data_IF_680611226296
#
_entry.id   IF_680611226296
#
_cell.length_a   1.000
_cell.length_b   1.000
_cell.length_c   1.000
_cell.angle_alpha   90.00
_cell.angle_beta   90.00
_cell.angle_gamma   90.00
#
_symmetry.space_group_name_H-M   'P 1'
#
loop_
_entity.id
_entity.type
_entity.pdbx_description
1 polymer ?
#
# COMPACT_ATOMS: atom_id res chain seq x y z
N UNK A 1 30.19 31.58 -3.43
CA UNK A 1 30.78 31.32 -1.76
C UNK A 1 31.86 30.55 -1.28
N UNK A 2 32.90 30.66 -0.39
CA UNK A 2 33.66 29.96 0.08
C UNK A 2 32.74 28.66 0.79
N UNK A 3 33.81 27.52 0.15
CA UNK A 3 32.82 26.43 0.65
C UNK A 3 33.98 26.03 2.11
N UNK A 4 32.51 26.19 2.77
CA UNK A 4 33.51 25.96 3.88
C UNK A 4 32.69 24.56 4.87
N UNK A 5 33.05 23.95 6.09
CA UNK A 5 32.36 22.83 6.66
C UNK A 5 31.26 23.62 7.35
N UNK A 6 31.08 24.80 7.59
CA UNK A 6 30.42 25.46 8.42
C UNK A 6 28.87 25.62 7.00
N UNK A 7 29.30 26.15 5.83
CA UNK A 7 28.63 26.80 4.51
C UNK A 7 28.06 25.15 4.47
N UNK A 8 28.81 24.24 4.40
CA UNK A 8 27.88 22.72 3.69
C UNK A 8 26.91 22.83 4.99
N UNK A 9 27.55 22.51 6.43
CA UNK A 9 26.20 22.04 7.67
C UNK A 9 24.83 23.66 7.46
N UNK A 10 24.84 24.62 6.88
CA UNK A 10 24.23 25.61 6.62
C UNK A 10 23.81 25.16 5.47
N UNK A 11 23.66 24.65 4.58
CA UNK A 11 23.12 24.19 3.19
C UNK A 11 22.23 22.70 3.70
N UNK A 12 22.90 21.92 4.23
CA UNK A 12 22.56 20.51 4.69
C UNK A 12 21.02 21.08 5.63
N UNK A 13 21.07 22.22 6.14
CA UNK A 13 19.94 22.19 7.12
C UNK A 13 19.20 23.36 5.95
N UNK A 14 19.43 23.90 5.55
CA UNK A 14 18.36 24.87 4.62
C UNK A 14 17.71 23.09 3.48
N UNK A 15 18.27 22.65 3.21
CA UNK A 15 17.82 21.24 2.14
C UNK A 15 16.90 20.42 3.30
N UNK A 16 17.39 20.08 4.43
CA UNK A 16 16.90 19.34 4.92
C UNK A 16 15.14 20.01 5.30
N UNK A 17 14.99 20.90 5.49
CA UNK A 17 13.67 22.04 6.04
C UNK A 17 13.03 21.73 4.72
N UNK A 18 13.36 21.91 4.16
CA UNK A 18 12.68 21.94 2.38
C UNK A 18 12.38 20.73 1.67
N UNK A 19 13.07 19.84 2.17
CA UNK A 19 12.76 17.71 2.28
C UNK A 19 11.66 18.07 3.40
N UNK A 20 12.12 18.50 4.36
CA UNK A 20 10.74 17.65 5.33
C UNK A 20 9.58 18.43 5.28
N UNK A 21 9.64 19.70 4.84
CA UNK A 21 8.30 20.79 4.41
C UNK A 21 7.66 19.66 3.44
N UNK A 22 8.22 18.98 1.90
CA UNK A 22 7.64 18.77 1.38
C UNK A 22 7.02 17.44 1.55
N UNK A 23 7.97 16.59 2.67
CA UNK A 23 7.36 15.16 2.87
C UNK A 23 6.47 15.58 3.93
N UNK A 24 6.20 16.32 4.51
CA UNK A 24 5.08 16.11 5.71
C UNK A 24 3.89 16.99 5.08
N UNK A 25 3.43 17.44 3.62
CA UNK A 25 2.74 17.86 3.02
C UNK A 25 2.21 17.05 2.27
N UNK A 26 2.56 16.00 2.04
CA UNK A 26 2.23 14.90 1.36
C UNK A 26 1.06 14.10 2.20
N UNK A 27 -0.14 13.42 1.46
CA UNK A 27 -1.11 12.65 2.63
C UNK A 27 -0.90 11.20 2.17
N UNK A 28 -0.48 10.73 1.96
CA UNK A 28 -0.15 8.86 1.33
C UNK A 28 -1.60 8.39 2.23
N UNK A 29 -2.16 7.11 1.23
CA UNK A 29 -3.32 6.84 1.17
C UNK A 29 -3.13 5.73 1.45
N UNK A 30 -2.42 4.92 1.11
CA UNK A 30 -2.02 3.49 1.93
C UNK A 30 -1.81 2.71 3.09
N UNK A 31 -2.23 3.99 4.34
CA UNK A 31 -3.18 3.58 5.48
C UNK A 31 -4.49 3.02 6.08
N UNK A 32 -5.05 3.93 4.25
CA UNK A 32 -6.83 3.15 3.98
C UNK A 32 -6.96 1.53 3.58
N UNK A 33 -5.63 1.35 2.94
CA UNK A 33 -5.65 -0.47 2.80
C UNK A 33 -4.82 -1.09 3.30
N UNK A 34 -3.82 -0.88 4.14
CA UNK A 34 -2.77 -1.52 4.43
C UNK A 34 -2.93 -1.04 6.04
N UNK A 35 -2.69 -2.38 7.08
CA UNK A 35 -2.17 -2.46 8.34
C UNK A 35 -1.01 -2.33 8.10
N UNK A 36 0.06 -0.85 9.28
CA UNK A 36 1.08 -0.86 9.55
C UNK A 36 1.69 -1.47 10.40
N UNK A 37 2.86 -2.16 9.84
CA UNK A 37 3.67 -3.34 11.17
C UNK A 37 4.52 -2.68 11.55
N UNK A 38 5.27 -2.08 12.71
CA UNK A 38 7.01 -2.31 12.96
C UNK A 38 7.82 -2.67 12.66
N UNK A 39 8.67 -2.97 12.24
CA UNK A 39 10.02 -4.00 12.18
C UNK A 39 11.28 -3.89 12.76
N UNK A 40 11.60 -4.79 13.15
CA UNK A 40 12.82 -4.93 14.23
C UNK A 40 13.75 -5.81 13.61
N UNK A 41 13.65 -6.29 12.29
CA UNK A 41 14.55 -7.45 11.87
C UNK A 41 15.02 -6.99 10.09
N UNK A 42 15.75 -8.24 9.70
CA UNK A 42 15.88 -8.42 8.50
C UNK A 42 14.08 -8.33 7.60
N UNK A 43 13.58 -9.60 8.64
CA UNK A 43 11.78 -10.43 7.80
C UNK A 43 10.79 -10.24 9.04
N UNK A 44 9.44 -10.07 8.72
CA UNK A 44 9.08 -10.84 10.11
C UNK A 44 8.03 -11.36 9.27
N UNK A 45 7.67 -12.75 9.99
CA UNK A 45 6.98 -13.45 10.06
C UNK A 45 5.80 -13.69 10.51
N UNK A 46 4.55 -13.81 9.71
CA UNK A 46 3.05 -13.20 10.08
C UNK A 46 2.49 -14.41 10.26
N UNK A 47 2.42 -14.96 11.75
CA UNK A 47 2.21 -16.28 11.94
C UNK A 47 0.72 -16.32 12.54
N UNK A 48 0.07 -15.31 12.65
CA UNK A 48 -1.50 -14.87 13.08
C UNK A 48 -2.28 -14.83 11.35
N UNK A 49 -1.79 -14.64 10.16
CA UNK A 49 -2.57 -15.13 8.95
C UNK A 49 -2.96 -16.39 9.24
N UNK A 50 -4.57 -16.82 8.58
CA UNK A 50 -4.80 -17.85 8.77
C UNK A 50 -6.29 -17.79 8.97
N UNK A 51 -6.88 -18.79 9.67
CA UNK A 51 -8.35 -18.82 9.62
C UNK A 51 -8.78 -17.36 10.49
N UNK A 52 -9.88 -17.18 10.35
CA UNK A 52 -10.66 -15.63 11.09
C UNK A 52 -10.88 -16.41 12.53
N UNK A 53 -10.79 -16.64 14.02
CA UNK A 53 -11.30 -16.76 14.78
C UNK A 53 -12.39 -16.58 15.41
N UNK A 54 -12.96 -17.20 16.10
CA UNK A 54 -14.63 -16.82 16.32
C UNK A 54 -14.95 -17.40 17.73
N UNK A 55 -15.84 -16.31 18.54
CA UNK A 55 -16.24 -16.75 20.05
C UNK A 55 -17.11 -17.85 19.85
N UNK A 56 -16.69 -18.92 20.81
CA UNK A 56 -17.89 -20.14 21.76
C UNK A 56 -18.38 -20.01 22.23
N UNK A 57 -19.51 -20.65 22.79
CA UNK A 57 -19.97 -21.44 23.93
C UNK A 57 -18.75 -21.72 24.97
N UNK A 58 -18.39 -21.54 26.38
CA UNK A 58 -17.30 -22.14 26.70
C UNK A 58 -18.20 -23.28 28.01
N UNK A 59 -17.79 -24.61 27.07
CA UNK A 59 -18.74 -25.73 27.56
C UNK A 59 -18.03 -26.92 27.71
N UNK A 60 -17.19 -27.45 28.76
CA UNK A 60 -16.04 -28.14 29.18
C UNK A 60 -14.67 -27.52 29.35
N UNK A 61 -13.59 -28.05 28.99
CA UNK A 61 -12.26 -27.42 28.46
C UNK A 61 -12.14 -26.55 27.34
N UNK A 62 -11.32 -25.36 27.48
CA UNK A 62 -10.99 -24.31 26.25
C UNK A 62 -10.34 -24.78 25.54
N UNK A 63 -10.47 -24.48 24.26
CA UNK A 63 -9.90 -25.31 23.07
C UNK A 63 -9.07 -24.06 22.76
N UNK A 64 -7.47 -24.21 22.68
CA UNK A 64 -6.76 -23.52 22.22
C UNK A 64 -6.54 -23.95 20.47
N UNK A 65 -6.77 -22.46 20.44
CA UNK A 65 -7.01 -22.11 18.53
C UNK A 65 -5.33 -22.25 18.05
N UNK A 66 -4.59 -23.03 17.61
CA UNK A 66 -3.30 -22.84 17.09
C UNK A 66 -3.57 -22.04 15.81
N UNK A 67 -2.55 -20.90 16.06
CA UNK A 67 -2.73 -19.99 14.84
C UNK A 67 -1.74 -20.25 14.09
N UNK A 68 -0.78 -21.51 14.00
CA UNK A 68 0.49 -21.59 13.89
C UNK A 68 0.01 -22.85 12.36
N UNK A 69 -0.40 -22.14 11.05
CA UNK A 69 -0.81 -22.64 10.07
C UNK A 69 0.45 -21.72 9.07
N UNK A 70 0.43 -20.45 8.69
CA UNK A 70 1.02 -19.95 7.66
C UNK A 70 2.66 -19.19 7.98
N UNK A 71 3.78 -19.70 7.80
CA UNK A 71 4.99 -18.76 7.74
C UNK A 71 5.05 -17.54 6.53
N UNK A 72 3.80 -17.11 6.52
CA UNK A 72 4.54 -15.85 5.67
C UNK A 72 5.01 -14.80 6.05
N UNK A 73 6.02 -14.38 5.14
CA UNK A 73 7.22 -13.80 5.43
C UNK A 73 7.57 -12.20 4.44
N UNK A 74 7.24 -11.90 5.46
CA UNK A 74 7.55 -9.94 4.19
C UNK A 74 9.30 -9.86 4.78
N UNK A 75 10.32 -9.92 3.81
CA UNK A 75 11.78 -9.59 3.88
C UNK A 75 11.63 -7.73 3.68
N UNK A 76 12.40 -7.31 4.38
CA UNK A 76 12.63 -5.72 4.03
C UNK A 76 13.23 -5.46 3.18
N UNK A 77 13.02 -4.18 2.30
CA UNK A 77 13.61 -3.83 1.10
C UNK A 77 14.44 -2.76 1.90
N UNK A 78 15.62 -2.20 0.84
CA UNK A 78 16.04 -0.67 1.11
C UNK A 78 15.54 0.16 0.04
N UNK A 79 15.29 1.31 -0.30
CA UNK A 79 15.46 2.51 -1.00
C UNK A 79 16.04 3.32 -0.65
N UNK A 80 16.16 3.75 -1.93
CA UNK A 80 16.77 5.22 -2.19
C UNK A 80 16.58 6.44 -3.35
N UNK A 81 16.75 7.36 -3.02
CA UNK A 81 16.47 8.40 -3.88
C UNK A 81 17.69 9.49 -3.78
N UNK A 82 18.37 9.83 -4.76
CA UNK A 82 19.80 10.61 -4.78
C UNK A 82 19.50 12.18 -5.62
N UNK A 83 20.29 12.54 -5.30
CA UNK A 83 20.39 14.03 -6.10
C UNK A 83 21.81 14.29 -5.77
N UNK A 84 22.93 15.00 -6.76
CA UNK A 84 23.65 15.54 -7.01
C UNK A 84 23.84 17.37 -7.13
N UNK A 85 24.69 17.40 -6.21
CA UNK A 85 24.51 19.26 -6.42
C UNK A 85 25.91 19.63 -6.64
N UNK A 86 26.09 20.41 -8.03
CA UNK A 86 27.50 20.40 -8.29
C UNK A 86 28.15 21.20 -7.29
N UNK A 87 29.33 21.69 -7.30
CA UNK A 87 30.19 22.11 -6.71
C UNK A 87 30.47 23.72 -6.96
N UNK A 88 30.68 23.92 -8.36
CA UNK A 88 30.74 25.07 -8.51
C UNK A 88 29.33 25.83 -8.50
N UNK A 89 28.40 24.84 -8.57
CA UNK A 89 26.67 25.87 -8.05
C UNK A 89 27.07 26.52 -6.99
N UNK A 90 27.32 25.29 -5.64
CA UNK A 90 27.61 25.64 -4.55
C UNK A 90 28.84 27.31 -4.37
N UNK A 91 29.84 27.20 -5.06
CA UNK A 91 31.21 28.03 -5.26
C UNK A 91 29.62 29.80 -5.88
N UNK A 92 29.58 29.42 -6.67
CA UNK A 92 28.42 30.56 -7.57
C UNK A 92 27.05 31.37 -6.46
N UNK A 93 27.53 30.56 -5.59
CA UNK A 93 25.60 31.00 -4.37
C UNK A 93 24.39 30.64 -5.65
N UNK A 94 24.26 29.21 -6.13
CA UNK A 94 23.09 29.06 -6.92
C UNK A 94 22.31 28.26 -6.58
N UNK A 95 22.53 28.01 -4.83
CA UNK A 95 21.74 26.76 -4.31
C UNK A 95 20.58 26.39 -4.67
N UNK A 96 19.86 28.20 -4.54
CA UNK A 96 18.31 27.70 -4.53
C UNK A 96 18.12 27.21 -5.65
N UNK A 97 18.25 26.70 -6.87
CA UNK A 97 18.28 25.92 -8.27
C UNK A 97 17.50 25.07 -7.57
N UNK A 98 18.20 24.18 -6.87
CA UNK A 98 18.26 22.89 -6.34
C UNK A 98 17.01 22.77 -5.37
N UNK A 99 16.34 23.63 -4.88
CA UNK A 99 15.30 23.57 -3.91
C UNK A 99 14.01 22.80 -4.66
N UNK A 100 13.50 23.11 -5.97
CA UNK A 100 12.95 21.82 -6.47
C UNK A 100 13.13 20.36 -6.45
N UNK A 101 14.16 20.09 -6.71
CA UNK A 101 14.50 18.80 -6.65
C UNK A 101 14.42 18.07 -5.33
N UNK A 102 14.65 18.91 -4.52
CA UNK A 102 14.71 18.66 -3.02
C UNK A 102 13.08 18.77 -2.47
N UNK A 103 12.63 19.35 -3.05
CA UNK A 103 10.82 19.06 -3.02
C UNK A 103 10.53 17.99 -3.32
N UNK A 104 10.89 17.52 -4.98
CA UNK A 104 10.80 16.09 -5.35
C UNK A 104 11.00 15.00 -4.64
N UNK A 105 12.52 14.80 -4.17
CA UNK A 105 13.07 14.08 -3.47
C UNK A 105 12.29 13.77 -2.10
N UNK A 106 11.71 14.69 -1.36
CA UNK A 106 10.78 14.49 -0.24
C UNK A 106 9.64 14.25 -0.61
N UNK A 107 8.59 14.79 -1.92
CA UNK A 107 7.11 13.81 -2.07
C UNK A 107 7.67 12.44 -2.28
N UNK A 108 8.33 12.02 -3.26
CA UNK A 108 8.98 10.85 -3.43
C UNK A 108 8.53 10.25 -2.62
N UNK A 109 9.90 10.67 -1.37
CA UNK A 109 9.96 9.60 -0.29
C UNK A 109 8.66 9.62 0.66
N UNK A 110 7.49 10.41 0.64
CA UNK A 110 6.72 10.06 0.98
C UNK A 110 5.53 9.39 0.62
N UNK A 111 5.66 9.45 -0.62
CA UNK A 111 4.67 8.80 -1.59
C UNK A 111 5.10 7.10 -1.65
N UNK A 112 6.10 6.93 -1.92
CA UNK A 112 6.97 5.50 -1.65
C UNK A 112 5.99 4.44 -1.27
N UNK A 113 5.64 4.75 0.22
CA UNK A 113 4.83 3.38 0.82
C UNK A 113 3.70 2.81 -0.21
N UNK A 114 3.01 4.42 -0.81
CA UNK A 114 1.49 3.79 -1.41
C UNK A 114 2.03 2.78 -2.73
N UNK A 115 3.06 3.32 -3.68
CA UNK A 115 3.98 2.66 -4.72
C UNK A 115 3.82 1.04 -4.11
N UNK A 116 4.33 0.91 -2.75
CA UNK A 116 4.63 -0.58 -2.69
C UNK A 116 3.29 -1.07 -2.03
N UNK A 117 2.17 -0.37 -1.37
CA UNK A 117 1.34 -1.38 -1.51
C UNK A 117 -0.30 -1.44 -2.36
N UNK A 118 0.14 -0.22 -3.22
CA UNK A 118 -1.29 -0.60 -4.17
C UNK A 118 -0.79 -0.98 -5.42
N UNK A 119 0.76 -1.63 -5.40
CA UNK A 119 1.19 -2.62 -6.73
C UNK A 119 0.93 -3.15 -6.43
N UNK A 120 0.89 -4.21 -4.90
CA UNK A 120 0.34 -5.53 -4.47
C UNK A 120 -1.10 -5.89 -5.06
N UNK A 121 -1.96 -4.80 -5.28
CA UNK A 121 -3.31 -5.01 -5.80
C UNK A 121 -2.96 -5.67 -7.14
N UNK A 122 -2.75 -4.90 -8.35
CA UNK A 122 -2.06 -5.11 -9.38
C UNK A 122 -1.59 -6.81 -9.33
N UNK A 123 -0.37 -6.77 -8.30
CA UNK A 123 0.03 -8.25 -8.29
C UNK A 123 -0.36 -9.40 -7.41
N UNK A 124 -1.32 -9.17 -6.64
CA UNK A 124 -2.36 -9.95 -6.22
C UNK A 124 -3.06 -11.12 -6.94
N UNK A 125 -2.79 -11.29 -8.61
CA UNK A 125 -3.54 -11.87 -9.28
C UNK A 125 -2.62 -12.81 -9.66
N UNK A 126 -1.68 -12.84 -9.06
CA UNK A 126 -0.22 -13.80 -9.23
C UNK A 126 0.58 -14.19 -8.32
N UNK A 127 0.98 -13.34 -6.96
CA UNK A 127 1.64 -13.68 -6.19
C UNK A 127 1.16 -14.06 -4.72
N UNK A 128 1.77 -15.00 -4.44
CA UNK A 128 0.92 -15.82 -3.80
C UNK A 128 1.33 -15.52 -2.22
N UNK A 129 -0.13 -15.58 -1.45
CA UNK A 129 -0.55 -15.13 0.15
C UNK A 129 0.09 -16.11 0.71
N UNK A 130 -0.71 -16.16 2.33
CA UNK A 130 0.08 -17.19 2.93
C UNK A 130 -0.55 -18.30 3.06
N UNK A 131 -1.42 -18.53 2.05
CA UNK A 131 -2.33 -19.56 2.10
C UNK A 131 -1.90 -20.64 0.66
N UNK A 132 -0.51 -20.04 0.35
CA UNK A 132 0.05 -20.37 -0.95
C UNK A 132 -0.28 -20.17 -2.41
N UNK A 133 -1.78 -19.38 -2.07
CA UNK A 133 -2.53 -19.57 -3.39
C UNK A 133 -2.32 -18.28 -3.81
N UNK A 134 -2.26 -17.17 -5.24
CA UNK A 134 -2.64 -16.48 -5.58
C UNK A 134 -3.14 -15.32 -4.64
N UNK A 135 -3.30 -13.95 -4.31
CA UNK A 135 -3.89 -13.23 -3.25
C UNK A 135 -5.24 -12.91 -3.96
N UNK A 136 -5.99 -13.01 -4.91
CA UNK A 136 -6.81 -12.93 -5.78
C UNK A 136 -7.23 -14.63 -6.38
N UNK A 137 -7.31 -15.71 -5.61
CA UNK A 137 -7.41 -16.69 -6.15
C UNK A 137 -9.43 -16.93 -6.44
N UNK A 138 -9.81 -18.62 -6.73
CA UNK A 138 -11.14 -18.90 -7.16
C UNK A 138 -11.13 -20.13 -6.25
N UNK A 139 -9.75 -20.78 -5.64
CA UNK A 139 -9.87 -21.57 -4.57
C UNK A 139 -8.98 -21.63 -3.40
N UNK A 140 -9.33 -20.49 -2.98
CA UNK A 140 -8.65 -20.33 -1.42
C UNK A 140 -8.95 -22.06 -0.53
N UNK A 141 -7.78 -22.48 0.29
CA UNK A 141 -8.85 -23.20 1.09
C UNK A 141 -9.87 -22.63 2.32
N UNK A 142 -10.87 -23.14 2.68
CA UNK A 142 -11.59 -22.97 3.49
C UNK A 142 -12.04 -24.22 4.62
N UNK A 143 -10.79 -24.93 5.10
CA UNK A 143 -11.20 -25.85 6.00
C UNK A 143 -10.91 -26.76 4.70
N UNK A 144 -12.48 -27.66 4.79
CA UNK A 144 -12.88 -29.09 3.56
C UNK A 144 -13.01 -27.75 2.63
N UNK A 145 -13.59 -27.23 2.13
CA UNK A 145 -13.75 -26.30 1.65
C UNK A 145 -13.35 -25.24 0.69
N UNK A 146 -13.59 -24.85 -0.49
CA UNK A 146 -13.01 -23.55 -1.37
C UNK A 146 -13.70 -22.70 -1.06
N UNK A 147 -12.85 -21.15 -1.18
CA UNK A 147 -13.40 -20.05 -1.27
C UNK A 147 -13.06 -19.54 -2.07
N UNK A 148 -13.69 -17.77 -2.97
CA UNK A 148 -13.01 -17.39 -4.40
C UNK A 148 -13.36 -15.85 -4.00
N UNK A 149 -12.01 -15.08 -4.45
CA UNK A 149 -11.97 -13.73 -3.75
C UNK A 149 -11.74 -12.83 -5.08
N UNK A 150 -11.85 -14.16 -6.27
CA UNK A 150 -11.29 -13.46 -7.63
C UNK A 150 -12.17 -13.69 -8.72
N UNK A 151 -13.01 -12.07 -9.45
CA UNK A 151 -13.86 -11.83 -10.66
C UNK A 151 -12.66 -12.09 -11.65
N UNK A 152 -13.69 -11.89 -13.19
CA UNK A 152 -12.97 -11.21 -14.17
C UNK A 152 -14.10 -10.50 -15.07
N UNK A 153 -14.97 -10.10 -14.39
CA UNK A 153 -16.30 -9.20 -15.29
C UNK A 153 -15.61 -7.96 -14.65
N UNK A 154 -15.92 -6.75 -15.86
CA UNK A 154 -15.69 -5.25 -15.67
C UNK A 154 -16.67 -4.54 -14.48
N UNK A 155 -16.12 -3.78 -14.24
CA UNK A 155 -16.98 -2.82 -13.39
C UNK A 155 -18.11 -2.29 -14.49
N UNK A 156 -19.44 -3.26 -13.01
CA UNK A 156 -20.68 -2.95 -13.57
C UNK A 156 -21.47 -3.02 -12.18
N UNK A 157 -23.00 -2.45 -12.14
CA UNK A 157 -23.61 -2.41 -11.17
C UNK A 157 -24.00 -4.04 -10.56
N UNK A 158 -23.99 -4.96 -11.89
CA UNK A 158 -24.36 -6.38 -11.58
C UNK A 158 -22.76 -7.16 -10.58
N UNK A 159 -21.67 -6.52 -11.53
CA UNK A 159 -20.27 -6.94 -10.65
C UNK A 159 -20.25 -6.88 -9.59
N UNK A 160 -20.47 -5.31 -8.63
CA UNK A 160 -20.00 -4.80 -8.09
C UNK A 160 -21.30 -5.65 -6.79
N UNK A 161 -22.67 -6.03 -7.10
CA UNK A 161 -23.29 -6.77 -6.29
C UNK A 161 -22.93 -8.23 -5.85
N UNK A 162 -22.29 -8.49 -6.68
CA UNK A 162 -21.93 -9.65 -7.00
C UNK A 162 -20.77 -10.16 -6.01
N UNK A 163 -19.61 -9.15 -6.04
CA UNK A 163 -18.61 -9.42 -5.64
C UNK A 163 -19.04 -8.44 -3.93
N UNK A 164 -20.14 -7.55 -3.50
CA UNK A 164 -20.27 -7.44 -2.65
C UNK A 164 -20.76 -8.51 -2.02
N UNK A 165 -21.95 -9.34 -2.23
CA UNK A 165 -22.17 -10.29 -1.40
C UNK A 165 -21.59 -11.82 -1.37
N UNK A 166 -20.52 -12.13 -2.68
CA UNK A 166 -19.29 -13.08 -2.23
C UNK A 166 -18.94 -12.71 -0.97
N UNK A 167 -18.02 -11.69 -0.58
CA UNK A 167 -17.50 -11.26 0.25
C UNK A 167 -18.21 -11.25 2.04
N UNK A 168 -19.53 -10.81 1.78
CA UNK A 168 -20.68 -10.89 2.82
C UNK A 168 -20.85 -12.48 3.21
N UNK A 169 -20.61 -13.57 2.06
CA UNK A 169 -21.17 -14.77 2.59
C UNK A 169 -19.91 -15.46 2.82
N UNK A 170 -18.79 -14.96 3.20
CA UNK A 170 -17.72 -15.79 3.19
C UNK A 170 -17.81 -16.44 4.61
N UNK A 171 -17.40 -17.31 4.88
CA UNK A 171 -16.94 -18.30 6.02
C UNK A 171 -16.14 -18.70 6.81
N UNK A 172 -15.84 -18.86 7.96
CA UNK A 172 -14.20 -19.49 8.19
C UNK A 172 -14.30 -20.64 8.41
N UNK A 173 -13.27 -21.99 8.81
CA UNK A 173 -13.47 -23.30 8.44
C UNK A 173 -14.04 -24.09 9.28
N UNK A 174 -14.74 -22.93 10.49
CA UNK A 174 -15.44 -24.14 11.29
C UNK A 174 -16.93 -23.77 10.49
N UNK A 175 -17.40 -22.94 9.18
CA UNK A 175 -18.47 -22.79 8.87
C UNK A 175 -19.33 -21.20 9.37
N UNK A 176 -18.90 -21.22 10.12
CA UNK A 176 -19.48 -19.22 10.98
C UNK A 176 -19.10 -17.93 9.49
N UNK A 177 -20.39 -17.47 9.52
CA UNK A 177 -20.40 -15.86 8.53
C UNK A 177 -19.12 -15.26 9.13
N UNK A 178 -18.14 -14.46 8.47
CA UNK A 178 -16.94 -14.16 9.00
C UNK A 178 -17.59 -12.41 9.14
N UNK A 179 -18.77 -12.23 8.81
CA UNK A 179 -19.63 -10.62 8.89
C UNK A 179 -18.99 -9.45 8.15
N UNK A 180 -17.86 -9.94 6.94
CA UNK A 180 -17.27 -8.78 6.54
C UNK A 180 -18.03 -8.32 5.63
N UNK A 181 -18.56 -6.75 5.85
CA UNK A 181 -18.93 -5.87 4.85
C UNK A 181 -17.85 -4.73 4.40
N UNK A 182 -17.94 -4.81 3.21
CA UNK A 182 -16.99 -4.41 2.09
C UNK A 182 -17.35 -2.92 1.91
N UNK A 183 -16.37 -2.11 2.22
CA UNK A 183 -16.17 -0.16 2.43
C UNK A 183 -15.86 0.50 1.76
N UNK A 184 -14.68 -0.12 0.97
CA UNK A 184 -13.97 0.29 -0.32
C UNK A 184 -13.86 -0.23 -0.94
N UNK A 185 -14.06 0.64 -2.71
CA UNK A 185 -13.94 0.51 -4.14
C UNK A 185 -12.64 0.73 -4.46
N UNK A 186 -12.12 0.13 -5.15
CA UNK A 186 -10.57 0.94 -5.40
C UNK A 186 -10.66 1.03 -7.11
N UNK A 187 -10.44 1.93 -7.86
CA UNK A 187 -10.21 1.95 -9.08
C UNK A 187 -9.42 2.72 -9.65
N UNK A 188 -9.14 2.29 -11.12
CA UNK A 188 -8.14 3.33 -11.71
C UNK A 188 -8.70 4.27 -12.10
N UNK A 189 -8.35 5.61 -12.60
CA UNK A 189 -8.62 6.81 -13.11
C UNK A 189 -9.63 6.27 -14.38
N UNK A 190 -9.61 5.39 -15.48
CA UNK A 190 -10.24 5.03 -16.44
C UNK A 190 -11.86 4.34 -15.91
N UNK A 191 -11.71 3.99 -14.65
CA UNK A 191 -13.28 3.62 -14.21
C UNK A 191 -13.96 4.63 -13.31
N UNK A 192 -13.05 5.74 -12.65
CA UNK A 192 -13.92 6.69 -12.17
C UNK A 192 -15.52 6.71 -12.31
N UNK A 193 -15.71 7.51 -13.38
CA UNK A 193 -16.86 7.65 -14.02
C UNK A 193 -18.17 6.55 -13.59
N UNK A 194 -17.57 5.11 -14.40
CA UNK A 194 -18.65 3.91 -13.32
C UNK A 194 -18.44 3.69 -11.81
N UNK A 195 -17.69 4.14 -11.58
CA UNK A 195 -17.34 3.87 -9.54
C UNK A 195 -18.09 4.60 -9.04
N UNK A 196 -18.43 6.09 -10.07
CA UNK A 196 -19.76 7.56 -9.23
C UNK A 196 -21.16 6.80 -9.74
N UNK A 197 -21.06 6.15 -10.89
CA UNK A 197 -22.56 5.66 -11.29
C UNK A 197 -23.18 4.66 -10.23
N UNK A 198 -22.42 4.04 -10.13
CA UNK A 198 -22.61 3.11 -8.88
C UNK A 198 -22.53 3.13 -7.67
N UNK A 199 -21.93 4.18 -7.00
CA UNK A 199 -22.18 4.45 -5.43
C UNK A 199 -22.48 5.58 -4.97
N UNK A 200 -22.27 6.83 -6.42
CA UNK A 200 -23.04 8.17 -5.68
C UNK A 200 -24.02 8.52 -6.27
N UNK A 201 -24.57 8.06 -7.83
CA UNK A 201 -26.00 8.81 -8.33
C UNK A 201 -26.91 8.43 -7.51
N UNK A 202 -28.06 9.06 -7.57
CA UNK A 202 -29.43 8.47 -7.03
C UNK A 202 -29.95 7.93 -7.59
N UNK A 203 -29.88 7.66 -9.31
CA UNK A 203 -30.96 6.99 -9.88
C UNK A 203 -29.70 5.98 -11.09
N UNK A 204 -30.13 4.83 -11.13
CA UNK A 204 -29.34 4.27 -12.40
C UNK A 204 -30.54 4.13 -13.51
N UNK A 205 -30.31 4.17 -14.50
CA UNK A 205 -31.53 3.76 -15.69
C UNK A 205 -33.03 4.29 -15.40
N UNK A 206 -33.44 5.48 -14.58
CA UNK A 206 -34.60 6.09 -14.11
C UNK A 206 -35.21 4.99 -12.84
N UNK A 207 -34.27 4.31 -12.06
CA UNK A 207 -34.60 3.74 -10.69
C UNK A 207 -33.46 4.35 -9.60
N UNK A 208 -34.11 4.28 -8.46
CA UNK A 208 -33.47 4.27 -7.44
C UNK A 208 -32.32 3.32 -7.30
N UNK A 209 -31.10 4.16 -7.15
CA UNK A 209 -29.86 3.18 -6.61
C UNK A 209 -29.73 2.95 -5.33
N UNK A 210 -29.72 1.32 -5.06
CA UNK A 210 -29.95 1.04 -4.17
C UNK A 210 -28.68 0.67 -3.50
N UNK A 211 -27.15 0.81 -4.00
CA UNK A 211 -26.26 0.19 -3.92
C UNK A 211 -25.26 2.08 -3.13
N UNK A 212 -25.90 2.87 -3.56
CA UNK A 212 -25.51 4.28 -3.21
C UNK A 212 -24.61 4.34 -1.64
N UNK A 213 -23.98 4.64 -1.42
CA UNK A 213 -23.19 4.87 -0.45
C UNK A 213 -22.60 3.58 0.14
N UNK A 214 -23.05 2.89 -0.52
CA UNK A 214 -22.33 1.30 0.12
C UNK A 214 -21.12 1.01 -0.06
N UNK A 215 -19.91 2.01 0.03
CA UNK A 215 -18.74 1.79 -0.15
C UNK A 215 -18.04 3.34 -0.49
N UNK A 216 -16.93 3.75 0.22
CA UNK A 216 -16.30 4.78 -0.47
C UNK A 216 -15.98 4.60 -1.91
N UNK A 217 -15.66 5.93 -2.31
CA UNK A 217 -14.58 5.14 -3.41
C UNK A 217 -12.88 5.74 -3.56
N UNK A 218 -12.02 5.24 -3.94
CA UNK A 218 -10.65 5.18 -4.03
C UNK A 218 -10.35 5.26 -5.62
N UNK A 219 -9.90 6.62 -5.94
CA UNK A 219 -9.35 6.44 -7.53
C UNK A 219 -7.79 6.63 -7.09
N UNK A 220 -6.83 5.27 -7.71
CA UNK A 220 -5.86 4.98 -7.38
C UNK A 220 -4.72 5.19 -8.72
N UNK A 221 -4.04 6.53 -9.89
CA UNK A 221 -3.47 6.52 -10.46
C UNK A 221 -2.51 5.31 -10.53
N UNK A 222 -1.87 4.68 -9.52
CA UNK A 222 -0.79 3.94 -9.78
C UNK A 222 -0.89 2.42 -9.90
N UNK A 223 -2.69 1.74 -10.21
CA UNK A 223 -2.92 1.17 -10.62
C UNK A 223 -2.31 1.15 -12.06
N UNK A 224 -1.65 -0.62 -12.47
CA UNK A 224 -1.24 -0.86 -13.94
C UNK A 224 -2.16 -1.21 -14.86
N UNK A 225 -3.72 -1.67 -14.55
CA UNK A 225 -4.67 -2.20 -15.13
C UNK A 225 -6.03 -0.62 -15.11
N UNK A 226 -6.06 -0.05 -16.61
CA UNK A 226 -7.37 0.39 -16.57
C UNK A 226 -8.86 -0.31 -16.78
N UNK A 227 -8.93 -1.54 -16.35
CA UNK A 227 -9.84 -1.77 -16.14
C UNK A 227 -10.16 -3.31 -15.06
N UNK A 228 -8.97 -3.11 -14.03
CA UNK A 228 -9.19 -3.79 -12.90
C UNK A 228 -9.75 -3.07 -11.88
N UNK A 229 -10.33 -3.72 -10.69
CA UNK A 229 -11.28 -3.09 -9.90
C UNK A 229 -10.94 -4.06 -8.46
N UNK A 230 -10.90 -3.42 -7.29
CA UNK A 230 -10.78 -4.40 -6.37
C UNK A 230 -11.84 -3.65 -5.01
N UNK A 231 -12.47 -4.62 -4.35
CA UNK A 231 -13.53 -4.44 -3.67
C UNK A 231 -13.10 -4.48 -1.75
N UNK A 232 -12.79 -3.72 -1.42
CA UNK A 232 -11.93 -4.10 0.48
C UNK A 232 -12.85 -3.72 1.51
N UNK A 233 -12.80 -4.99 2.37
CA UNK A 233 -12.75 -4.28 3.82
C UNK A 233 -12.20 -3.99 4.69
N UNK A 234 -11.81 -2.31 4.70
CA UNK A 234 -11.39 -1.99 5.91
C UNK A 234 -11.26 -1.18 7.26
N UNK A 235 -12.30 -1.32 7.75
CA UNK A 235 -12.56 -0.80 9.06
C UNK A 235 -12.96 -1.77 10.23
N UNK A 236 -11.81 -3.29 9.72
CA UNK A 236 -10.97 -4.00 10.40
C UNK A 236 -9.95 -3.61 11.46
N UNK A 237 -9.80 -4.07 12.23
CA UNK A 237 -8.25 -3.79 13.29
C UNK A 237 -6.93 -4.41 12.24
N UNK A 238 -7.58 -5.53 11.51
CA UNK A 238 -6.11 -5.79 10.31
C UNK A 238 -6.77 -5.30 9.27
N UNK A 239 -6.18 -4.58 8.47
CA UNK A 239 -6.42 -4.36 6.87
C UNK A 239 -6.28 -5.20 5.91
N UNK A 240 -6.43 -5.36 4.69
CA UNK A 240 -6.27 -6.44 3.66
C UNK A 240 -4.96 -6.72 3.38
N UNK A 241 -4.35 -5.82 3.42
CA UNK A 241 -2.92 -5.32 2.95
C UNK A 241 -2.25 -5.20 4.44
N UNK A 242 -0.59 -5.30 4.63
CA UNK A 242 0.25 -5.09 5.09
C UNK A 242 1.29 -4.07 4.70
N UNK A 243 1.56 -3.12 5.59
CA UNK A 243 3.16 -2.32 4.76
C UNK A 243 3.56 -2.92 6.70
N UNK A 244 4.96 -3.09 5.98
CA UNK A 244 6.09 -3.11 6.95
C UNK A 244 7.20 -2.48 7.08
N UNK A 245 7.05 -1.40 8.24
CA UNK A 245 8.07 -0.24 8.32
C UNK A 245 9.20 -0.67 9.36
N UNK A 246 10.30 -0.94 8.26
CA UNK A 246 11.64 -1.28 9.23
C UNK A 246 12.31 0.58 9.94
N UNK A 247 12.22 1.27 9.30
CA UNK A 247 12.96 2.99 8.63
C UNK A 247 11.95 3.73 8.05
N UNK A 248 11.40 4.50 8.50
CA UNK A 248 11.25 5.77 7.58
C UNK A 248 12.29 6.74 6.98
N UNK A 249 11.79 6.78 6.22
CA UNK A 249 12.70 8.06 5.19
C UNK A 249 12.93 8.89 5.81
N UNK A 250 14.24 9.03 5.36
CA UNK A 250 15.31 10.21 6.27
C UNK A 250 16.43 10.78 5.83
N UNK A 251 16.56 12.05 5.34
CA UNK A 251 17.29 13.04 4.37
C UNK A 251 18.62 12.67 4.97
N UNK A 252 19.55 12.24 4.12
CA UNK A 252 21.16 12.22 4.64
C UNK A 252 21.93 13.04 3.07
N UNK A 253 23.19 12.93 3.77
CA UNK A 253 24.17 13.78 2.61
C UNK A 253 25.69 13.28 2.83
N UNK A 254 26.37 13.12 1.71
CA UNK A 254 27.41 12.69 1.52
C UNK A 254 28.59 14.64 0.79
N UNK A 255 28.92 14.92 1.52
CA UNK A 255 29.28 16.14 1.36
C UNK A 255 30.77 16.75 2.00
N UNK A 256 31.64 15.91 2.53
CA UNK A 256 32.90 15.73 2.80
C UNK A 256 33.89 16.06 1.40
N UNK A 257 34.67 17.43 1.73
CA UNK A 257 35.36 17.54 0.22
C UNK A 257 36.83 16.55 -0.01
N UNK A 258 36.95 15.64 1.34
CA UNK A 258 37.80 15.05 0.65
C UNK A 258 36.93 12.96 0.65
N UNK A 259 35.37 13.56 0.60
CA UNK A 259 34.49 12.04 0.09
C UNK A 259 35.15 11.75 -1.35
N UNK A 260 34.39 10.84 -1.93
CA UNK A 260 34.99 10.44 -3.24
C UNK A 260 34.67 10.54 -4.37
N UNK A 261 32.95 11.20 -3.78
CA UNK A 261 31.91 11.95 -5.20
C UNK A 261 32.39 13.20 -5.16
N UNK A 262 33.04 14.11 -4.51
CA UNK A 262 33.43 15.00 -4.58
C UNK A 262 34.70 15.28 -5.11
N UNK A 263 35.67 14.80 -4.82
CA UNK A 263 36.86 14.68 -5.45
C UNK A 263 36.79 14.12 -6.77
N UNK A 264 36.26 12.99 -7.54
CA UNK A 264 35.91 12.46 -8.29
C UNK A 264 34.93 12.76 -9.61
N UNK A 265 33.78 13.69 -8.55
CA UNK A 265 32.63 13.66 -9.65
C UNK A 265 32.47 15.71 -9.40
N UNK A 266 32.89 16.38 -8.44
CA UNK A 266 32.85 17.54 -8.52
C UNK A 266 31.09 17.35 -7.82
N UNK A 267 30.81 16.76 -7.30
CA UNK A 267 29.39 16.55 -6.49
C UNK A 267 28.90 16.82 -5.16
N UNK A 268 28.33 17.50 -4.37
CA UNK A 268 27.85 17.41 -3.04
C UNK A 268 26.50 16.10 -3.28
N UNK A 269 26.23 15.23 -2.71
CA UNK A 269 25.26 14.55 -2.82
C UNK A 269 24.52 14.51 -1.60
N UNK A 270 22.98 14.69 -2.16
CA UNK A 270 21.73 14.29 -0.96
C UNK A 270 21.27 13.92 -1.13
N UNK A 271 20.30 12.83 -0.01
CA UNK A 271 19.16 11.80 -0.72
C UNK A 271 18.78 11.55 0.78
N UNK A 272 17.45 10.34 0.21
CA UNK A 272 16.56 9.90 1.26
C UNK A 272 16.77 8.04 1.03
N UNK A 273 16.75 8.16 2.33
CA UNK A 273 16.54 6.46 2.30
C UNK A 273 15.64 5.75 3.62
N UNK A 274 14.97 4.95 3.31
CA UNK A 274 14.11 4.23 3.72
C UNK A 274 13.99 2.40 3.92
N UNK A 275 13.61 2.09 4.73
CA UNK A 275 13.55 0.63 4.96
C UNK A 275 12.28 -0.13 5.10
N UNK A 276 11.69 -1.00 4.13
CA UNK A 276 10.36 -1.75 4.20
C UNK A 276 10.00 -2.62 3.85
N UNK A 277 8.56 -2.56 3.84
CA UNK A 277 8.09 -3.40 2.52
C UNK A 277 6.50 -3.50 2.58
N UNK A 278 6.18 -4.18 1.41
CA UNK A 278 4.73 -4.27 1.45
C UNK A 278 4.09 -5.76 1.57
N UNK A 279 3.22 -6.38 2.25
CA UNK A 279 2.48 -7.60 1.66
C UNK A 279 1.11 -7.58 1.75
N UNK A 280 0.83 -9.02 1.53
CA UNK A 280 -1.11 -9.13 1.63
C UNK A 280 -1.48 -9.62 3.04
N UNK A 281 -2.65 -8.88 3.43
CA UNK A 281 -2.97 -9.66 4.93
C UNK A 281 -4.07 -10.39 4.19
N UNK A 282 -5.36 -10.63 5.02
CA UNK A 282 -6.25 -11.34 4.84
C UNK A 282 -7.21 -11.19 3.77
N UNK A 283 -6.73 -12.37 2.65
CA UNK A 283 -7.28 -12.47 0.95
C UNK A 283 -9.09 -12.18 1.67
N UNK A 284 -9.57 -12.63 2.58
CA UNK A 284 -10.99 -12.66 2.71
C UNK A 284 -11.47 -11.28 3.11
N UNK A 285 -10.94 -10.33 3.50
CA UNK A 285 -10.88 -8.91 3.35
C UNK A 285 -10.86 -7.93 1.81
N UNK A 286 -10.12 -9.40 0.99
CA UNK A 286 -10.50 -8.09 -0.56
C UNK A 286 -11.24 -9.19 -1.37
N UNK A 287 -11.93 -8.66 -2.77
CA UNK A 287 -12.49 -9.06 -3.70
C UNK A 287 -11.63 -8.50 -4.73
N UNK A 288 -11.06 -9.09 -6.21
CA UNK A 288 -10.57 -7.76 -6.75
C UNK A 288 -11.00 -8.76 -8.30
N UNK A 289 -11.27 -7.93 -9.31
CA UNK A 289 -11.47 -8.31 -10.44
C UNK A 289 -10.53 -7.73 -11.49
N UNK A 290 -10.06 -8.79 -12.46
CA UNK A 290 -9.11 -8.75 -13.40
C UNK A 290 -10.19 -7.27 -14.85
N UNK A 291 -11.24 -7.12 -14.71
CA UNK A 291 -11.97 -6.83 -15.87
C UNK A 291 -11.67 -7.02 -16.96
N UNK A 292 -11.37 -8.46 -17.43
CA UNK A 292 -11.36 -9.17 -18.32
C UNK A 292 -11.83 -9.67 -19.38
N UNK A 293 -13.47 -9.73 -18.97
CA UNK A 293 -14.33 -10.65 -19.71
C UNK A 293 -15.69 -9.03 -19.35
N UNK A 294 -17.00 -9.37 -19.88
CA UNK A 294 -17.76 -8.50 -20.56
C UNK A 294 -19.02 -8.77 -19.44
#
# INVERSE_FOLDING_TARGET
MIITPQALRGIYTAFNTVFNKAFEGQHPTYEKVATVVPSTSESETYAWLGDIPGMREWIGEREIQNLSGSAYTIKNKDFELTVGVDRNAVEDDKIGLYNPSIQMLGESAALHPDELVYGLLANGFTEKCYDGKAFFATDHPVGKDKASNKGTAKLSLDAYKTARTSMMSLKNSKGRPLALVPDLLVVPPALEADARDILVADFINGTKNTMQGTAEIHVEPRLASDSAWFLLCTKRPVKPLIYQQRKKAKFVSKTNETDDNVFMSKKFIYGADSRGNAGFGFWQMAYGSDGTTT
#
